data_IF_163033445905
#
_entry.id   IF_163033445905
#
_cell.length_a   1.000
_cell.length_b   1.000
_cell.length_c   1.000
_cell.angle_alpha   90.00
_cell.angle_beta   90.00
_cell.angle_gamma   90.00
#
_symmetry.space_group_name_H-M   'P 1'
#
loop_
_entity.id
_entity.type
_entity.pdbx_description
1 polymer ?
#
# COMPACT_ATOMS: atom_id res chain seq x y z
N UNK A 1 40.17 19.14 30.21
CA UNK A 1 39.41 18.82 29.45
C UNK A 1 38.45 18.85 29.40
N UNK A 2 37.00 19.38 29.02
CA UNK A 2 35.68 19.61 29.79
C UNK A 2 35.05 18.56 28.50
N UNK A 3 34.21 17.33 28.81
CA UNK A 3 33.74 16.76 28.25
C UNK A 3 32.08 17.04 27.74
N UNK A 4 32.26 18.47 27.56
CA UNK A 4 30.58 19.16 27.34
C UNK A 4 30.78 20.00 25.67
N UNK A 5 31.63 19.69 24.65
CA UNK A 5 31.97 20.31 23.37
C UNK A 5 31.67 19.51 22.17
N UNK A 6 31.05 18.22 22.38
CA UNK A 6 30.91 17.37 21.04
C UNK A 6 28.98 17.63 21.04
N UNK A 7 27.99 17.64 21.82
CA UNK A 7 27.02 17.97 21.42
C UNK A 7 25.86 19.41 21.12
N UNK A 8 26.85 19.76 19.99
CA UNK A 8 26.17 20.91 19.49
C UNK A 8 26.01 20.91 17.93
N UNK A 9 26.19 20.00 17.28
CA UNK A 9 25.73 19.44 15.85
C UNK A 9 23.92 19.24 15.75
N UNK A 10 23.13 19.37 16.63
CA UNK A 10 21.56 19.73 16.70
C UNK A 10 21.98 20.61 15.52
N UNK A 11 21.96 21.11 14.48
CA UNK A 11 21.93 21.97 13.23
C UNK A 11 21.34 20.92 11.98
N UNK A 12 19.58 21.30 11.82
CA UNK A 12 18.44 21.28 11.39
C UNK A 12 19.37 21.49 10.04
N UNK A 13 19.01 20.29 9.52
CA UNK A 13 19.23 19.87 7.96
C UNK A 13 17.75 19.42 7.39
N UNK A 14 17.33 20.59 6.22
CA UNK A 14 16.28 21.28 5.98
C UNK A 14 15.29 20.47 5.34
N UNK A 15 13.73 20.34 5.23
CA UNK A 15 13.08 20.47 4.82
C UNK A 15 13.64 20.26 2.83
N UNK A 16 13.35 18.67 2.35
CA UNK A 16 14.60 18.82 1.06
C UNK A 16 14.79 17.84 0.73
N UNK A 17 13.78 16.48 1.08
CA UNK A 17 14.36 15.02 0.34
C UNK A 17 13.03 15.03 -0.67
N UNK A 18 12.97 15.60 -1.72
CA UNK A 18 12.87 15.20 -3.02
C UNK A 18 13.48 13.93 -3.13
N UNK A 19 13.33 12.85 -2.36
CA UNK A 19 13.79 11.59 -2.77
C UNK A 19 14.01 11.18 -4.33
N UNK A 20 15.15 11.59 -4.72
CA UNK A 20 15.71 11.11 -6.00
C UNK A 20 15.10 9.64 -5.99
N UNK A 21 13.84 8.94 -7.23
CA UNK A 21 13.58 8.08 -7.36
C UNK A 21 14.46 7.13 -7.96
N UNK A 22 14.62 5.85 -6.75
CA UNK A 22 15.65 4.82 -6.91
C UNK A 22 14.93 3.20 -7.24
N UNK A 23 15.45 2.65 -7.45
CA UNK A 23 14.56 1.14 -7.67
C UNK A 23 14.30 0.31 -6.40
N UNK A 24 14.51 0.77 -4.98
CA UNK A 24 14.29 0.88 -3.44
C UNK A 24 12.47 1.01 -3.47
N UNK A 25 12.51 2.21 -4.27
CA UNK A 25 11.39 2.97 -4.13
C UNK A 25 10.20 2.01 -4.61
N UNK A 26 10.23 1.52 -5.80
CA UNK A 26 9.41 0.25 -6.22
C UNK A 26 9.43 -0.80 -5.45
N UNK A 27 10.37 -1.06 -4.67
CA UNK A 27 10.34 -2.41 -3.48
C UNK A 27 9.56 -1.92 -2.63
N UNK A 28 9.50 -0.49 -2.15
CA UNK A 28 9.09 -0.16 -0.60
C UNK A 28 7.31 -0.40 -1.30
N UNK A 29 7.15 0.30 -2.67
CA UNK A 29 5.66 0.61 -3.11
C UNK A 29 5.10 -0.94 -2.95
N UNK A 30 5.87 -1.69 -3.87
CA UNK A 30 4.81 -3.38 -3.33
C UNK A 30 4.86 -3.96 -2.39
N UNK A 31 5.79 -3.45 -1.76
CA UNK A 31 5.36 -4.30 0.19
C UNK A 31 4.29 -3.18 0.62
N UNK A 32 4.50 -2.18 0.29
CA UNK A 32 2.94 -1.23 1.13
C UNK A 32 1.71 -1.73 0.56
N UNK A 33 1.92 -2.43 -1.32
CA UNK A 33 0.67 -2.68 -1.24
C UNK A 33 0.49 -3.80 -0.71
N UNK A 34 0.82 -4.85 -0.86
CA UNK A 34 1.14 -6.06 -0.14
C UNK A 34 0.28 -6.15 1.30
N UNK A 35 1.02 -5.16 2.08
CA UNK A 35 0.18 -5.12 3.54
C UNK A 35 -1.00 -4.23 3.04
N UNK A 36 -1.12 -3.17 2.42
CA UNK A 36 -2.42 -2.60 2.34
C UNK A 36 -3.84 -3.91 1.79
N UNK A 37 -3.48 -4.94 0.88
CA UNK A 37 -3.89 -5.64 0.21
C UNK A 37 -4.79 -6.66 1.44
N UNK A 38 -3.14 -7.25 2.80
CA UNK A 38 -3.64 -8.40 3.53
C UNK A 38 -4.86 -7.43 4.75
N UNK A 39 -4.72 -6.25 5.02
CA UNK A 39 -5.12 -5.30 5.82
C UNK A 39 -6.99 -4.82 4.73
N UNK A 40 -6.64 -5.16 3.95
CA UNK A 40 -7.92 -4.95 3.09
C UNK A 40 -8.33 -6.50 3.07
N UNK A 41 -8.46 -7.86 2.87
CA UNK A 41 -8.75 -8.50 3.22
C UNK A 41 -9.51 -8.90 4.59
N UNK A 42 -8.12 -8.31 5.88
CA UNK A 42 -9.03 -8.57 6.70
C UNK A 42 -10.31 -7.72 7.25
N UNK A 43 -10.52 -6.63 6.48
CA UNK A 43 -11.72 -5.45 6.84
C UNK A 43 -12.84 -6.69 6.33
N UNK A 44 -12.65 -7.02 4.56
CA UNK A 44 -13.70 -7.43 4.00
C UNK A 44 -13.85 -8.97 4.43
N UNK A 45 -13.16 -9.41 5.64
CA UNK A 45 -13.66 -10.88 6.67
C UNK A 45 -14.77 -10.53 7.13
N UNK A 46 -14.85 -9.25 7.75
CA UNK A 46 -15.92 -8.57 8.73
C UNK A 46 -17.14 -8.22 8.23
N UNK A 47 -16.83 -8.16 7.32
CA UNK A 47 -17.81 -7.46 5.96
C UNK A 47 -18.93 -8.60 6.36
N UNK A 48 -20.51 -8.23 6.48
CA UNK A 48 -21.18 -9.46 7.09
C UNK A 48 -21.40 -9.94 8.43
N UNK A 49 -20.85 -9.34 9.40
CA UNK A 49 -20.01 -9.83 10.41
C UNK A 49 -21.35 -8.76 11.22
N UNK A 50 -21.97 -9.38 12.95
CA UNK A 50 -22.40 -8.33 13.67
C UNK A 50 -21.46 -7.13 13.88
N UNK A 51 -20.24 -6.87 13.31
CA UNK A 51 -19.20 -5.82 13.47
C UNK A 51 -18.97 -5.02 11.67
N UNK A 52 -20.13 -5.24 11.09
CA UNK A 52 -20.40 -4.32 9.64
C UNK A 52 -20.60 -3.52 9.98
N UNK A 53 -19.96 -2.03 10.07
CA UNK A 53 -20.44 -0.55 10.72
C UNK A 53 -20.29 0.45 9.92
N UNK A 54 -20.69 1.13 9.50
CA UNK A 54 -20.40 2.04 8.09
C UNK A 54 -19.10 2.33 8.59
N UNK A 55 -18.47 2.96 9.47
CA UNK A 55 -17.30 3.03 9.32
C UNK A 55 -16.09 2.01 9.11
N UNK A 56 -16.59 0.91 8.86
CA UNK A 56 -15.73 -0.39 8.93
C UNK A 56 -15.72 -0.26 7.14
N UNK A 57 -16.88 -0.58 6.48
CA UNK A 57 -17.18 0.34 5.01
C UNK A 57 -16.05 1.39 4.17
N UNK A 58 -16.58 2.36 4.99
CA UNK A 58 -15.63 3.64 5.01
C UNK A 58 -14.44 3.57 4.94
N UNK A 59 -13.48 2.49 5.91
CA UNK A 59 -12.26 2.54 5.93
C UNK A 59 -11.88 0.77 4.81
N UNK A 60 -12.79 0.56 4.24
CA UNK A 60 -12.73 -0.94 3.35
C UNK A 60 -12.56 -0.10 2.26
N UNK A 61 -13.26 0.97 1.68
CA UNK A 61 -13.68 2.24 0.31
C UNK A 61 -12.22 2.77 0.72
N UNK A 62 -11.80 3.28 1.61
CA UNK A 62 -10.57 4.34 1.99
C UNK A 62 -9.18 3.32 1.27
N UNK A 63 -9.18 2.14 2.24
CA UNK A 63 -8.06 1.14 1.26
C UNK A 63 -7.96 0.56 0.37
N UNK A 64 -9.49 0.45 -0.12
CA UNK A 64 -8.90 0.22 -1.64
C UNK A 64 -8.42 1.36 -2.91
N UNK A 65 -8.89 2.90 -2.71
CA UNK A 65 -8.33 3.84 -2.86
C UNK A 65 -7.11 4.07 -2.64
N UNK A 66 -6.39 3.69 -1.53
CA UNK A 66 -4.92 3.85 -0.58
C UNK A 66 -4.21 2.44 -1.82
N UNK A 67 -4.59 1.58 -2.03
CA UNK A 67 -4.03 -0.09 -2.81
C UNK A 67 -3.90 0.90 -4.36
N UNK A 68 -5.19 1.78 -5.06
CA UNK A 68 -5.53 2.13 -6.13
C UNK A 68 -4.33 3.14 -6.36
N UNK A 69 -4.28 4.15 -5.12
CA UNK A 69 -2.56 5.02 -5.63
C UNK A 69 -1.29 4.59 -6.03
N UNK A 70 -0.92 4.04 -4.73
CA UNK A 70 -0.06 2.93 -4.54
C UNK A 70 0.34 1.90 -5.82
N UNK A 71 -0.49 1.42 -6.61
CA UNK A 71 -0.37 0.69 -7.81
C UNK A 71 -0.30 1.25 -8.72
N UNK A 72 -0.42 2.81 -8.72
CA UNK A 72 -0.49 3.66 -10.06
C UNK A 72 1.34 3.87 -9.85
N UNK A 73 2.13 4.12 -8.63
CA UNK A 73 2.98 4.83 -8.14
C UNK A 73 3.90 3.85 -8.45
N UNK A 74 3.65 2.50 -7.89
CA UNK A 74 4.00 1.28 -8.02
C UNK A 74 4.62 1.15 -9.97
N UNK A 75 3.58 0.94 -10.75
CA UNK A 75 3.74 0.89 -12.11
C UNK A 75 4.46 1.91 -12.69
N UNK A 76 4.71 3.43 -12.22
CA UNK A 76 5.46 4.16 -13.03
C UNK A 76 7.01 4.00 -12.68
N UNK A 77 7.18 3.73 -10.97
CA UNK A 77 8.33 3.39 -10.80
C UNK A 77 8.66 2.06 -11.64
N UNK A 78 7.89 1.26 -11.44
CA UNK A 78 8.66 -0.05 -12.09
C UNK A 78 9.05 -0.14 -13.65
N UNK A 79 8.01 0.91 -14.51
CA UNK A 79 8.08 1.07 -15.72
C UNK A 79 9.77 2.06 -16.28
N UNK A 80 10.28 3.10 -15.23
CA UNK A 80 10.98 3.40 -15.16
C UNK A 80 12.43 3.01 -14.85
N UNK A 81 12.34 2.19 -13.57
CA UNK A 81 13.67 1.13 -13.41
C UNK A 81 13.91 0.50 -14.95
N UNK A 82 12.56 -0.51 -15.43
CA UNK A 82 12.40 -1.54 -16.56
C UNK A 82 13.15 -1.04 -17.63
N UNK A 83 13.09 1.07 -18.00
CA UNK A 83 13.29 1.69 -18.94
C UNK A 83 14.96 1.39 -18.77
N UNK A 84 15.52 2.06 -17.18
CA UNK A 84 16.63 2.66 -16.78
C UNK A 84 17.87 1.22 -17.09
N UNK A 85 17.40 0.16 -16.57
CA UNK A 85 17.92 -1.35 -16.73
C UNK A 85 18.27 -1.70 -18.69
N UNK A 86 17.01 -1.31 -19.29
CA UNK A 86 17.35 -1.63 -20.81
C UNK A 86 18.62 -0.65 -20.98
N UNK A 87 18.87 0.70 -20.57
CA UNK A 87 19.63 2.06 -20.98
C UNK A 87 21.12 1.55 -20.60
N UNK A 88 21.31 1.10 -19.35
CA UNK A 88 22.33 1.22 -18.47
C UNK A 88 22.74 -0.68 -18.67
N UNK A 89 23.91 -0.85 -18.63
CA UNK A 89 24.36 -2.29 -18.39
C UNK A 89 24.34 -2.92 -17.12
N UNK A 90 23.19 -3.14 -16.91
CA UNK A 90 22.99 -3.43 -15.26
C UNK A 90 23.21 -4.89 -14.73
N UNK A 91 23.88 -5.48 -13.86
CA UNK A 91 24.18 -6.72 -13.60
C UNK A 91 23.27 -7.41 -13.55
N UNK A 92 23.18 -8.53 -14.18
CA UNK A 92 22.07 -9.88 -14.06
C UNK A 92 21.11 -9.76 -12.47
N UNK A 93 21.75 -9.47 -11.48
CA UNK A 93 21.44 -10.12 -10.26
C UNK A 93 20.01 -8.61 -10.21
N UNK A 94 20.38 -7.56 -10.49
CA UNK A 94 19.28 -6.38 -10.66
C UNK A 94 18.26 -6.73 -11.01
N UNK A 95 18.43 -6.88 -12.84
CA UNK A 95 17.18 -7.39 -13.36
C UNK A 95 16.67 -8.37 -12.70
N UNK A 96 17.15 -9.47 -12.30
CA UNK A 96 16.34 -11.16 -11.47
C UNK A 96 15.27 -10.25 -10.36
N UNK A 97 16.18 -9.21 -9.45
CA UNK A 97 15.61 -8.98 -8.29
C UNK A 97 14.58 -7.88 -9.01
N UNK A 98 14.44 -7.30 -10.10
CA UNK A 98 13.48 -6.19 -10.34
C UNK A 98 12.46 -7.10 -11.36
N UNK A 99 12.58 -8.25 -11.75
CA UNK A 99 11.83 -9.13 -12.41
C UNK A 99 10.93 -9.39 -11.75
N UNK A 100 11.47 -10.31 -10.52
CA UNK A 100 10.37 -10.55 -9.26
C UNK A 100 9.68 -9.87 -8.81
N UNK A 101 10.28 -8.36 -8.42
CA UNK A 101 9.41 -7.48 -8.15
C UNK A 101 8.67 -6.99 -8.81
N UNK A 102 8.15 -7.35 -10.22
CA UNK A 102 7.34 -6.69 -11.25
C UNK A 102 6.23 -8.02 -10.79
N UNK A 103 6.84 -9.54 -10.99
CA UNK A 103 5.93 -10.48 -10.60
C UNK A 103 5.32 -11.05 -9.23
N UNK A 104 5.80 -10.59 -8.44
CA UNK A 104 5.20 -9.94 -6.99
C UNK A 104 3.81 -9.10 -7.20
N UNK A 105 4.52 -7.90 -7.71
CA UNK A 105 3.45 -7.39 -7.77
C UNK A 105 2.10 -7.23 -8.93
N UNK A 106 2.36 -8.16 -9.72
CA UNK A 106 1.56 -8.87 -10.69
C UNK A 106 0.26 -9.66 -9.85
N UNK A 107 1.26 -10.45 -8.92
CA UNK A 107 0.49 -11.62 -7.99
C UNK A 107 -0.10 -10.83 -7.33
N UNK A 108 -0.06 -9.91 -6.24
CA UNK A 108 -0.76 -9.28 -5.36
C UNK A 108 -1.86 -7.99 -6.02
N UNK A 109 -1.82 -8.11 -7.26
CA UNK A 109 -2.34 -7.04 -8.05
C UNK A 109 -3.62 -8.11 -8.28
N UNK A 110 -3.69 -9.21 -8.62
CA UNK A 110 -4.50 -10.04 -9.10
C UNK A 110 -5.67 -10.25 -7.78
N UNK A 111 -4.90 -10.66 -6.57
CA UNK A 111 -5.45 -11.03 -5.60
C UNK A 111 -6.55 -9.62 -5.25
N UNK A 112 -5.78 -8.95 -5.05
CA UNK A 112 -7.13 -7.77 -5.12
C UNK A 112 -7.90 -7.41 -5.85
N UNK A 113 -7.94 -8.11 -7.22
CA UNK A 113 -8.79 -8.08 -7.80
C UNK A 113 -9.53 -8.60 -7.37
N UNK A 114 -9.04 -10.40 -6.94
CA UNK A 114 -10.50 -11.10 -6.52
C UNK A 114 -11.29 -10.50 -5.22
N UNK A 115 -10.62 -9.99 -4.61
CA UNK A 115 -11.05 -9.49 -3.25
C UNK A 115 -11.93 -8.16 -3.60
N UNK A 116 -11.28 -7.25 -4.05
CA UNK A 116 -12.78 -6.42 -4.72
C UNK A 116 -13.86 -7.38 -5.36
N UNK A 117 -13.76 -7.65 -6.20
CA UNK A 117 -15.29 -8.70 -7.09
C UNK A 117 -15.92 -9.16 -5.64
N UNK A 118 -15.26 -9.63 -4.58
CA UNK A 118 -15.50 -10.39 -3.31
C UNK A 118 -16.39 -9.29 -2.34
N UNK A 119 -15.59 -7.66 -2.26
CA UNK A 119 -16.47 -7.26 -1.69
C UNK A 119 -17.58 -6.62 -2.25
N UNK A 120 -18.19 -6.40 -3.40
CA UNK A 120 -18.74 -6.14 -4.28
C UNK A 120 -20.25 -7.25 -4.33
N UNK A 121 -19.82 -8.16 -4.36
CA UNK A 121 -20.76 -9.48 -3.88
C UNK A 121 -21.10 -9.35 -2.41
N UNK A 122 -20.44 -9.24 -1.11
CA UNK A 122 -20.67 -8.83 -0.12
C UNK A 122 -21.46 -7.84 0.24
N UNK A 123 -21.24 -6.33 -0.48
CA UNK A 123 -22.23 -5.24 -0.40
C UNK A 123 -23.59 -5.55 -1.10
N UNK A 124 -23.26 -6.13 -2.00
CA UNK A 124 -24.59 -6.37 -2.81
C UNK A 124 -25.84 -7.43 -1.73
N UNK A 125 -24.97 -8.48 -1.41
CA UNK A 125 -25.73 -9.79 -0.54
C UNK A 125 -25.96 -9.13 0.44
N UNK A 126 -25.43 -8.42 1.66
CA UNK A 126 -25.44 -7.68 3.14
C UNK A 126 -26.01 -6.34 2.71
N UNK A 127 -27.21 -5.99 3.54
CA UNK A 127 -27.64 -4.76 3.57
C UNK A 127 -27.02 -4.13 4.80
N UNK A 128 -26.55 -3.24 4.87
CA UNK A 128 -25.40 -2.40 6.78
C UNK A 128 -26.46 -2.82 7.36
N UNK A 129 -25.73 -2.91 8.54
CA UNK A 129 -27.01 -3.19 10.00
C UNK A 129 -26.47 -1.64 10.07
N UNK A 130 -27.36 -1.03 10.55
CA UNK A 130 -28.06 0.11 11.03
C UNK A 130 -27.94 -0.25 12.08
N UNK A 131 -26.88 0.87 12.84
CA UNK A 131 -26.87 0.58 14.49
C UNK A 131 -28.38 1.09 14.41
N UNK A 132 -30.01 0.22 15.21
CA UNK A 132 -30.81 0.92 16.04
C UNK A 132 -30.32 1.52 16.84
N UNK A 133 -30.16 2.92 17.31
CA UNK A 133 -30.28 3.82 18.49
C UNK A 133 -31.10 3.13 19.11
N UNK A 134 -31.07 2.31 19.89
CA UNK A 134 -31.78 1.95 21.52
C UNK A 134 -31.76 3.57 22.13
N UNK A 135 -32.60 4.66 21.85
CA UNK A 135 -33.11 5.75 23.23
C UNK A 135 -34.60 4.92 23.18
N UNK A 136 -34.16 3.88 24.34
CA UNK A 136 -35.22 3.64 25.58
C UNK A 136 -35.90 4.91 26.22
N UNK A 137 -36.94 5.23 26.35
CA UNK A 137 -38.09 6.34 27.29
C UNK A 137 -37.41 7.96 27.38
#
# INVERSE_FOLDING_TARGET
MSFADLEAGALRAPLGRKARGGPNDARALVFQITTAVASYRRLLNSLGTPKDTITLRDNLHKTSQNILQLAKDAKDKLQKAAEADKSTDTSADKRIADMKLAKDFAATMEEFRKLQSLAIQRETAYKPVVPQNTQSK
#
